data_IF_521029453477
#
_entry.id   IF_521029453477
#
_cell.length_a   1.000
_cell.length_b   1.000
_cell.length_c   1.000
_cell.angle_alpha   90.00
_cell.angle_beta   90.00
_cell.angle_gamma   90.00
#
_symmetry.space_group_name_H-M   'P 1'
#
loop_
_entity.id
_entity.type
_entity.pdbx_description
1 polymer ?
#
# COMPACT_ATOMS: atom_id res chain seq x y z
N UNK A 1 6.04 8.05 12.53
CA UNK A 1 5.04 8.23 11.38
C UNK A 1 4.34 9.55 11.97
N UNK A 2 3.27 10.39 11.42
CA UNK A 2 2.50 11.33 11.63
C UNK A 2 0.94 10.42 11.34
N UNK A 3 0.31 10.96 12.39
CA UNK A 3 -1.12 10.57 12.26
C UNK A 3 -1.72 11.08 10.62
N UNK A 4 -2.04 9.77 9.81
CA UNK A 4 -2.83 9.94 8.20
C UNK A 4 -3.45 8.83 8.43
N UNK A 5 -4.42 8.82 7.68
CA UNK A 5 -5.09 7.82 7.17
C UNK A 5 -4.47 6.68 6.96
N UNK A 6 -4.84 5.30 7.34
CA UNK A 6 -4.14 4.15 7.09
C UNK A 6 -5.07 3.52 6.50
N UNK A 7 -6.14 3.84 6.11
CA UNK A 7 -7.16 3.11 5.12
C UNK A 7 -7.55 3.63 3.59
N UNK A 8 -7.61 2.84 2.60
CA UNK A 8 -7.85 3.29 1.44
C UNK A 8 -9.21 3.73 1.25
N UNK A 9 -8.70 4.90 0.78
CA UNK A 9 -10.03 5.83 0.45
C UNK A 9 -10.81 5.88 -0.88
N UNK A 10 -10.45 5.34 -1.88
CA UNK A 10 -11.52 5.09 -2.79
C UNK A 10 -10.98 4.24 -3.98
N UNK A 11 -11.65 4.19 -4.92
CA UNK A 11 -11.46 3.05 -5.47
C UNK A 11 -10.67 3.85 -7.04
N UNK A 12 -9.58 2.89 -7.43
CA UNK A 12 -8.40 3.86 -8.60
C UNK A 12 -7.33 4.19 -8.03
N UNK A 13 -6.98 4.76 -6.66
CA UNK A 13 -6.00 5.40 -6.10
C UNK A 13 -4.79 4.22 -6.19
N UNK A 14 -4.16 4.59 -7.00
CA UNK A 14 -2.43 3.83 -7.35
C UNK A 14 -1.72 3.08 -6.15
N UNK A 15 -1.49 2.13 -5.58
CA UNK A 15 -0.71 1.88 -4.75
C UNK A 15 0.73 2.23 -4.88
N UNK A 16 1.57 1.96 -4.02
CA UNK A 16 2.77 2.12 -3.67
C UNK A 16 3.63 1.29 -3.12
N UNK A 17 4.57 0.49 -2.85
CA UNK A 17 5.26 0.26 -2.01
C UNK A 17 6.68 1.21 -1.82
N UNK A 18 7.06 1.68 -0.36
CA UNK A 18 7.95 2.56 -0.23
C UNK A 18 9.03 1.73 1.09
N UNK A 19 10.67 1.73 0.37
CA UNK A 19 11.57 0.88 1.10
C UNK A 19 12.46 2.13 1.73
N UNK A 20 13.36 1.63 2.82
CA UNK A 20 14.08 2.05 3.73
C UNK A 20 13.45 2.73 5.06
N UNK A 21 14.44 2.89 5.84
CA UNK A 21 14.39 3.54 7.03
C UNK A 21 14.44 5.17 7.36
N UNK A 22 14.98 5.12 6.23
CA UNK A 22 15.25 6.79 6.08
C UNK A 22 13.90 7.75 5.56
N UNK A 23 13.42 6.82 4.91
CA UNK A 23 12.10 7.40 4.09
C UNK A 23 11.06 8.05 4.91
N UNK A 24 11.08 7.38 6.47
CA UNK A 24 10.20 8.19 7.28
C UNK A 24 10.15 9.68 7.09
N UNK A 25 10.99 10.50 7.18
CA UNK A 25 11.22 11.87 7.37
C UNK A 25 10.21 12.75 6.18
N UNK A 26 10.35 11.57 5.11
CA UNK A 26 10.69 12.29 3.51
C UNK A 26 8.39 11.56 3.62
N UNK A 27 8.08 10.25 4.01
CA UNK A 27 6.94 9.96 4.32
C UNK A 27 5.38 11.25 4.90
N UNK A 28 6.02 11.69 6.37
CA UNK A 28 6.14 12.69 6.94
C UNK A 28 5.53 14.18 6.28
N UNK A 29 6.47 14.28 5.50
CA UNK A 29 6.37 15.24 4.52
C UNK A 29 5.63 15.72 3.24
N UNK A 30 5.74 14.64 2.58
CA UNK A 30 4.45 13.49 1.98
C UNK A 30 3.13 13.96 2.61
N UNK A 31 2.63 13.79 3.61
CA UNK A 31 1.86 13.98 4.19
C UNK A 31 1.02 15.14 4.66
N UNK A 32 2.26 15.86 5.62
CA UNK A 32 2.40 17.97 5.34
C UNK A 32 1.65 18.31 4.01
N UNK A 33 2.81 17.95 3.09
CA UNK A 33 2.31 18.54 1.46
C UNK A 33 1.12 18.03 1.05
N UNK A 34 0.04 16.91 1.72
CA UNK A 34 -0.80 16.50 0.88
C UNK A 34 -0.65 15.73 -0.38
N UNK A 35 0.57 15.56 -0.91
CA UNK A 35 0.98 14.64 -1.61
C UNK A 35 0.27 12.88 -1.56
N UNK A 36 -0.65 12.44 -0.68
CA UNK A 36 -0.78 11.23 -0.37
C UNK A 36 -1.74 11.15 0.25
N UNK A 37 -2.65 9.95 -0.12
CA UNK A 37 -4.43 9.49 0.30
C UNK A 37 -4.79 8.91 1.84
N UNK A 38 -3.45 8.07 1.55
CA UNK A 38 -3.24 7.03 2.90
C UNK A 38 -1.99 6.62 2.87
N UNK A 39 -1.64 6.36 4.16
CA UNK A 39 -0.38 5.28 4.34
C UNK A 39 -0.81 4.40 5.46
N UNK A 40 0.20 3.09 5.11
CA UNK A 40 -0.01 2.59 6.36
C UNK A 40 1.09 1.42 6.11
N UNK A 41 1.83 1.93 7.77
CA UNK A 41 2.83 0.58 8.01
C UNK A 41 3.13 -0.49 7.97
N UNK A 42 3.82 -1.04 7.35
CA UNK A 42 3.92 -2.66 6.50
C UNK A 42 4.46 -3.37 8.26
N UNK A 43 3.98 -3.88 8.76
CA UNK A 43 4.19 -5.00 10.46
C UNK A 43 4.59 -6.14 9.78
N UNK A 44 5.49 -6.62 10.76
CA UNK A 44 5.73 -8.30 10.85
C UNK A 44 4.87 -9.25 10.34
N UNK A 45 3.30 -8.77 9.99
CA UNK A 45 2.82 -9.61 9.66
C UNK A 45 2.82 -10.15 8.09
N UNK A 46 3.64 -9.01 7.10
CA UNK A 46 3.73 -9.46 5.77
C UNK A 46 2.50 -8.04 5.04
N UNK A 47 3.42 -8.28 3.93
CA UNK A 47 2.02 -7.08 2.74
C UNK A 47 1.06 -7.66 2.51
N UNK A 48 0.59 -8.78 2.43
CA UNK A 48 -0.89 -8.84 2.52
C UNK A 48 -1.73 -8.86 3.33
N UNK A 49 -1.11 -8.78 4.94
CA UNK A 49 -2.12 -8.48 6.03
C UNK A 49 -2.14 -7.15 6.09
N UNK A 50 -1.36 -6.10 5.93
CA UNK A 50 -1.28 -5.11 6.07
C UNK A 50 -2.05 -4.47 4.58
N UNK A 51 -2.05 -4.69 3.41
CA UNK A 51 -3.46 -4.59 2.51
C UNK A 51 -4.70 -4.84 2.84
N UNK A 52 -4.73 -6.04 3.71
CA UNK A 52 -6.56 -6.33 4.31
C UNK A 52 -6.51 -5.18 5.20
N UNK A 53 -5.36 -5.14 6.02
CA UNK A 53 -5.56 -4.10 7.26
C UNK A 53 -6.03 -2.63 6.01
N UNK A 54 -5.57 -2.36 5.61
CA UNK A 54 -5.90 -0.90 4.32
C UNK A 54 -7.22 -0.70 3.82
N UNK A 55 -7.81 -1.88 3.54
CA UNK A 55 -8.98 -2.21 3.25
C UNK A 55 -10.57 -2.22 4.19
N UNK A 56 -10.35 -2.67 4.95
CA UNK A 56 -11.35 -2.90 6.01
C UNK A 56 -12.39 -1.85 6.48
N UNK A 57 -11.94 -0.88 6.59
CA UNK A 57 -12.77 0.62 7.57
C UNK A 57 -13.95 0.78 6.10
N UNK A 58 -12.87 0.60 4.88
CA UNK A 58 -14.18 1.36 3.82
C UNK A 58 -14.78 -0.11 2.56
N UNK A 59 -14.34 -1.03 3.10
CA UNK A 59 -14.78 -2.53 2.30
C UNK A 59 -14.19 -1.89 1.14
N UNK A 60 -13.04 -1.31 0.68
CA UNK A 60 -12.33 -1.67 -0.68
C UNK A 60 -11.81 -3.20 -0.42
N UNK A 61 -11.18 -2.85 -2.09
CA UNK A 61 -9.60 -4.15 -2.32
C UNK A 61 -9.03 -3.77 -3.00
N UNK A 62 -7.95 -4.65 -3.13
CA UNK A 62 -6.66 -3.95 -4.14
C UNK A 62 -6.47 -5.12 -5.60
N UNK A 63 -5.63 -4.74 -6.06
CA UNK A 63 -5.00 -5.78 -7.41
C UNK A 63 -3.78 -4.96 -7.75
N UNK A 64 -3.30 -6.43 -7.46
CA UNK A 64 -1.48 -5.94 -7.45
C UNK A 64 -0.67 -6.67 -7.97
N UNK A 65 0.59 -6.45 -8.90
CA UNK A 65 1.83 -7.31 -8.92
C UNK A 65 2.36 -7.77 -8.39
N UNK A 66 2.79 -8.87 -8.28
CA UNK A 66 3.69 -9.53 -7.45
C UNK A 66 5.11 -9.16 -7.71
N UNK A 67 6.11 -9.24 -7.35
CA UNK A 67 7.89 -9.49 -7.28
C UNK A 67 8.05 -10.47 -7.92
N UNK A 68 8.90 -10.55 -9.18
CA UNK A 68 9.54 -11.48 -10.20
C UNK A 68 10.68 -12.13 -9.38
N UNK A 69 11.29 -11.55 -8.70
CA UNK A 69 12.42 -12.12 -8.17
C UNK A 69 12.22 -12.94 -6.98
N UNK A 70 10.37 -12.63 -6.43
CA UNK A 70 10.09 -13.99 -5.54
C UNK A 70 9.01 -14.39 -5.77
N UNK A 71 9.18 -15.83 -4.66
CA UNK A 71 7.92 -16.10 -5.04
C UNK A 71 6.25 -15.64 -4.14
N UNK A 72 5.21 -15.70 -4.71
CA UNK A 72 4.47 -15.55 -4.06
C UNK A 72 4.09 -15.24 -2.73
N UNK A 73 4.82 -16.38 -2.19
CA UNK A 73 4.38 -16.48 -0.55
C UNK A 73 5.04 -15.39 0.09
N UNK A 74 6.79 -15.26 -0.47
CA UNK A 74 7.88 -14.85 0.07
C UNK A 74 7.23 -13.05 0.12
N UNK A 75 6.64 -12.49 -1.28
CA UNK A 75 6.14 -11.53 -1.32
C UNK A 75 5.21 -11.12 -0.19
N UNK A 76 4.31 -11.96 -0.04
CA UNK A 76 3.15 -11.75 0.24
C UNK A 76 3.33 -11.71 1.97
N UNK A 77 3.92 -12.89 2.41
CA UNK A 77 4.18 -13.29 3.65
C UNK A 77 5.38 -13.21 4.58
N UNK A 78 6.55 -13.33 3.30
CA UNK A 78 7.69 -13.13 3.96
C UNK A 78 8.46 -11.81 4.61
N UNK A 79 9.75 -11.55 4.80
CA UNK A 79 10.20 -10.40 5.20
C UNK A 79 10.58 -9.71 4.52
N UNK A 80 9.71 -8.56 4.17
CA UNK A 80 9.55 -7.79 3.38
C UNK A 80 10.46 -6.65 3.85
N UNK A 81 11.24 -5.42 2.72
CA UNK A 81 12.45 -4.85 2.93
C UNK A 81 11.80 -3.63 2.56
N UNK A 82 10.48 -3.25 2.65
CA UNK A 82 9.43 -2.33 2.58
C UNK A 82 8.73 -2.02 3.82
N UNK A 83 8.39 -0.80 3.93
CA UNK A 83 8.28 -0.32 5.41
C UNK A 83 7.02 0.07 5.61
N UNK A 84 6.25 0.60 4.14
CA UNK A 84 5.00 1.42 3.93
C UNK A 84 4.15 1.23 2.42
N UNK A 85 2.83 0.69 2.80
CA UNK A 85 2.04 0.93 1.42
C UNK A 85 1.45 2.37 1.46
N UNK A 86 1.43 3.30 0.69
CA UNK A 86 1.06 4.72 0.46
C UNK A 86 -0.04 4.66 -0.78
N UNK A 87 -1.06 5.38 -0.44
CA UNK A 87 -2.60 5.17 -1.71
C UNK A 87 -2.11 6.93 -2.37
N UNK A 88 -2.61 6.85 -3.43
CA UNK A 88 -2.06 8.36 -4.01
C UNK A 88 -3.18 8.22 -4.77
N UNK A 89 -4.04 9.32 -5.43
CA UNK A 89 -4.72 9.67 -5.94
C UNK A 89 -4.28 10.34 -7.65
N UNK A 90 -4.85 9.91 -8.76
CA UNK A 90 -4.73 11.00 -9.77
C UNK A 90 -3.83 11.94 -9.77
N UNK A 91 -4.47 13.04 -8.87
CA UNK A 91 -3.83 14.40 -8.75
C UNK A 91 -2.93 14.58 -7.88
N UNK A 92 -2.56 13.50 -7.32
CA UNK A 92 -1.63 13.24 -6.40
C UNK A 92 -0.34 12.95 -6.56
N UNK A 93 -0.52 11.68 -7.95
CA UNK A 93 0.34 10.44 -7.91
C UNK A 93 1.84 10.88 -8.58
N UNK A 94 1.77 12.28 -9.50
CA UNK A 94 2.55 12.67 -10.45
C UNK A 94 3.37 14.00 -8.74
N UNK A 95 2.92 14.61 -8.00
CA UNK A 95 3.72 14.89 -6.55
C UNK A 95 4.59 14.47 -5.72
N UNK A 96 3.94 13.08 -5.72
CA UNK A 96 4.27 11.91 -4.79
C UNK A 96 5.62 11.29 -5.52
N UNK A 97 5.60 11.11 -6.46
CA UNK A 97 6.76 10.24 -7.36
C UNK A 97 7.51 11.12 -7.69
N UNK A 98 7.35 12.44 -7.76
CA UNK A 98 8.78 13.32 -8.30
C UNK A 98 9.42 13.75 -6.91
N UNK A 99 8.40 13.99 -5.46
CA UNK A 99 9.01 13.86 -4.33
C UNK A 99 9.91 13.11 -4.02
N UNK A 100 9.51 11.82 -4.39
CA UNK A 100 10.43 10.95 -3.20
C UNK A 100 11.48 10.24 -4.57
N UNK A 101 11.30 10.58 -6.01
CA UNK A 101 12.36 10.45 -6.86
C UNK A 101 13.29 11.76 -6.64
N UNK A 102 13.24 12.80 -6.29
CA UNK A 102 13.84 13.96 -6.05
C UNK A 102 14.91 13.94 -4.63
N UNK A 103 14.57 12.83 -3.67
CA UNK A 103 15.19 12.75 -2.57
C UNK A 103 15.72 11.38 -2.56
N UNK A 104 15.78 10.66 -3.77
CA UNK A 104 16.32 9.48 -3.77
C UNK A 104 15.64 8.58 -2.93
N UNK A 105 14.58 8.03 -2.76
CA UNK A 105 13.74 7.24 -2.04
C UNK A 105 12.89 6.85 -3.15
N UNK A 106 13.04 5.25 -3.02
CA UNK A 106 12.59 4.42 -3.81
C UNK A 106 11.11 4.19 -3.38
N UNK A 107 10.12 4.54 -4.36
CA UNK A 107 8.97 4.21 -4.61
C UNK A 107 8.33 3.18 -5.84
N UNK A 108 8.16 1.63 -5.14
CA UNK A 108 7.68 0.49 -6.32
C UNK A 108 6.21 0.55 -6.54
N UNK A 109 5.82 0.97 -7.50
CA UNK A 109 4.91 0.74 -8.30
C UNK A 109 4.15 -0.73 -8.12
N UNK A 110 3.17 -1.18 -6.87
CA UNK A 110 2.15 -1.87 -6.51
C UNK A 110 1.39 -2.40 -7.34
N UNK A 111 0.30 -1.40 -7.88
CA UNK A 111 -1.01 -1.81 -8.07
C UNK A 111 -2.14 -0.54 -7.94
N UNK A 112 -3.06 -0.71 -7.51
CA UNK A 112 -4.62 -0.17 -7.62
C UNK A 112 -5.42 -0.84 -6.39
N UNK A 113 -6.50 0.51 -5.97
CA UNK A 113 -7.23 0.14 -5.05
C UNK A 113 -9.00 -0.53 -6.29
N UNK A 114 -9.36 -1.34 -5.32
CA UNK A 114 -10.59 -2.02 -6.31
C UNK A 114 -11.78 -1.59 -5.54
N UNK A 115 -13.10 -2.19 -5.85
CA UNK A 115 -14.26 -1.90 -4.77
C UNK A 115 -14.76 -2.91 -4.13
N UNK A 116 -13.57 -3.98 -3.45
CA UNK A 116 -13.54 -4.69 -2.78
C UNK A 116 -13.10 -5.94 -3.10
N UNK A 117 -12.74 -6.55 -4.05
CA UNK A 117 -11.73 -7.55 -4.50
C UNK A 117 -10.51 -7.89 -4.35
N UNK A 118 -10.00 -9.24 -3.50
CA UNK A 118 -8.56 -8.84 -3.32
C UNK A 118 -7.96 -9.91 -4.63
N UNK A 119 -7.01 -9.55 -5.27
CA UNK A 119 -6.23 -9.66 -6.20
C UNK A 119 -4.88 -9.87 -6.52
N UNK A 120 -4.17 -10.59 -6.78
CA UNK A 120 -2.48 -10.25 -7.64
C UNK A 120 -2.38 -11.44 -8.11
N UNK A 121 -1.71 -10.69 -9.62
CA UNK A 121 -1.41 -11.43 -10.78
C UNK A 121 -2.33 -12.07 -11.81
N UNK A 122 -3.76 -11.84 -11.54
CA UNK A 122 -4.79 -12.33 -11.86
C UNK A 122 -5.37 -13.48 -11.14
N UNK A 123 -4.95 -14.03 -9.87
CA UNK A 123 -5.23 -14.78 -9.05
C UNK A 123 -6.37 -13.56 -8.15
N UNK A 124 -7.47 -14.58 -7.71
CA UNK A 124 -8.21 -13.97 -6.60
C UNK A 124 -8.35 -14.75 -5.20
N UNK A 125 -8.17 -13.63 -4.58
CA UNK A 125 -7.79 -14.00 -2.86
C UNK A 125 -9.64 -13.99 -2.42
N UNK A 126 -10.24 -13.81 -3.39
CA UNK A 126 -11.68 -13.21 -2.92
C UNK A 126 -12.28 -11.74 -2.41
N UNK A 127 -12.92 -11.17 -1.57
CA UNK A 127 -13.40 -9.90 -0.96
C UNK A 127 -13.07 -9.68 0.24
N UNK A 128 -12.99 -8.55 0.49
CA UNK A 128 -12.47 -8.18 1.77
C UNK A 128 -13.80 -8.31 2.65
N UNK A 129 -15.05 -8.57 2.49
CA UNK A 129 -16.18 -9.00 2.58
C UNK A 129 -15.62 -10.43 3.67
N UNK A 130 -14.99 -11.10 3.29
CA UNK A 130 -14.58 -12.53 3.34
C UNK A 130 -13.58 -12.28 4.78
N UNK A 131 -13.05 -11.47 5.00
CA UNK A 131 -11.99 -10.91 6.11
C UNK A 131 -12.75 -10.20 7.14
N UNK A 132 -13.53 -9.38 7.04
CA UNK A 132 -14.47 -8.81 8.06
C UNK A 132 -14.85 -9.77 8.76
N UNK A 133 -14.29 -9.30 10.01
CA UNK A 133 -14.45 -10.26 11.52
C UNK A 133 -14.05 -11.75 11.77
N UNK A 134 -13.08 -11.91 10.85
CA UNK A 134 -11.74 -12.99 11.13
C UNK A 134 -10.64 -12.62 11.58
N UNK A 135 -10.78 -11.58 12.26
CA UNK A 135 -9.33 -10.24 12.89
C UNK A 135 -9.54 -10.63 14.09
N UNK A 136 -9.45 -11.90 14.98
CA UNK A 136 -8.75 -12.31 15.80
C UNK A 136 -7.56 -12.61 16.64
#
# INVERSE_FOLDING_TARGET
MKEVKSSFTQKGDTLYLVTSSEAVDYLNSSIDSGFISSLHRISGKGIFHSLVECCLDNKLGFDITGDSDLTDEEFLYGNTKYVAIVSVNDAQEGDFVNFMFSHGIEATLLGHVTKGELRMDDNSFGFISDYAGKTA
#
